data_IF_471548995780
#
_entry.id   IF_471548995780
#
_cell.length_a   1.000
_cell.length_b   1.000
_cell.length_c   1.000
_cell.angle_alpha   90.00
_cell.angle_beta   90.00
_cell.angle_gamma   90.00
#
_symmetry.space_group_name_H-M   'P 1'
#
loop_
_entity.id
_entity.type
_entity.pdbx_description
1 polymer ?
#
# COMPACT_ATOMS: atom_id res chain seq x y z
N UNK A 1 10.67 15.97 27.27
CA UNK A 1 11.33 15.96 26.28
C UNK A 1 10.81 16.86 24.92
N UNK A 2 11.95 17.27 24.28
CA UNK A 2 11.85 18.62 23.34
C UNK A 2 10.86 17.77 22.17
N UNK A 3 10.35 19.10 21.48
CA UNK A 3 9.17 18.84 20.70
C UNK A 3 10.64 18.69 19.26
N UNK A 4 11.54 18.91 19.17
CA UNK A 4 12.48 18.25 18.23
C UNK A 4 12.48 16.72 18.02
N UNK A 5 12.20 16.69 18.83
CA UNK A 5 12.66 14.85 18.79
C UNK A 5 10.83 13.92 18.43
N UNK A 6 10.02 14.56 18.69
CA UNK A 6 8.71 14.08 18.62
C UNK A 6 8.12 14.00 17.15
N UNK A 7 8.83 15.60 16.46
CA UNK A 7 8.83 15.82 14.97
C UNK A 7 10.13 14.77 14.27
N UNK A 8 11.17 14.91 14.64
CA UNK A 8 11.96 13.53 13.81
C UNK A 8 11.45 12.48 13.73
N UNK A 9 10.88 11.58 15.03
CA UNK A 9 10.32 10.74 14.98
C UNK A 9 8.75 10.48 13.87
N UNK A 10 8.07 11.15 13.59
CA UNK A 10 7.14 11.81 13.16
C UNK A 10 7.75 11.12 11.83
N UNK A 11 8.85 11.52 10.67
CA UNK A 11 9.65 12.02 9.76
C UNK A 11 10.07 11.01 9.29
N UNK A 12 10.27 10.00 10.10
CA UNK A 12 11.04 8.65 10.17
C UNK A 12 10.03 7.61 10.11
N UNK A 13 8.31 8.02 10.21
CA UNK A 13 7.22 6.42 10.61
C UNK A 13 7.76 5.59 9.03
N UNK A 14 7.82 6.45 7.93
CA UNK A 14 7.76 5.55 6.88
C UNK A 14 8.68 4.89 6.86
N UNK A 15 10.06 4.88 7.46
CA UNK A 15 10.95 3.94 7.89
C UNK A 15 11.29 2.61 8.78
N UNK A 16 9.91 2.95 9.57
CA UNK A 16 9.77 2.01 10.68
C UNK A 16 8.76 0.94 9.97
N UNK A 17 7.52 1.61 9.22
CA UNK A 17 6.90 1.30 8.14
C UNK A 17 7.82 -0.43 7.94
N UNK A 18 8.02 0.23 7.39
CA UNK A 18 9.30 -0.23 6.10
C UNK A 18 10.38 -2.06 6.79
N UNK A 19 10.43 -1.26 8.16
CA UNK A 19 11.21 -1.99 9.01
C UNK A 19 10.48 -3.25 9.73
N UNK A 20 8.93 -2.88 9.76
CA UNK A 20 7.67 -3.85 10.13
C UNK A 20 6.81 -4.98 8.54
N UNK A 21 7.48 -4.37 7.73
CA UNK A 21 7.31 -5.02 6.50
C UNK A 21 7.88 -5.95 6.09
N UNK A 22 9.41 -5.40 6.30
CA UNK A 22 10.52 -6.33 6.61
C UNK A 22 10.46 -7.69 7.24
N UNK A 23 10.18 -7.31 8.38
CA UNK A 23 9.39 -8.35 9.48
C UNK A 23 8.44 -9.41 9.40
N UNK A 24 7.43 -8.61 8.13
CA UNK A 24 6.37 -8.99 7.79
C UNK A 24 6.53 -10.55 7.21
N UNK A 25 7.42 -9.70 6.16
CA UNK A 25 7.56 -10.54 4.68
C UNK A 25 8.49 -11.63 5.29
N UNK A 26 9.32 -11.77 6.31
CA UNK A 26 10.07 -13.14 6.70
C UNK A 26 9.62 -13.49 7.72
N UNK A 27 8.52 -13.68 8.28
CA UNK A 27 7.65 -14.22 9.37
C UNK A 27 6.11 -15.02 8.71
N UNK A 28 5.45 -13.71 8.19
CA UNK A 28 4.16 -13.72 7.96
C UNK A 28 4.18 -14.15 6.41
N UNK A 29 4.36 -13.46 5.60
CA UNK A 29 4.41 -13.80 4.07
C UNK A 29 3.73 -15.05 3.91
N UNK A 30 4.57 -16.43 4.39
CA UNK A 30 4.40 -17.48 3.30
C UNK A 30 2.96 -18.06 3.92
N UNK A 31 2.36 -17.98 5.34
CA UNK A 31 1.46 -18.02 5.89
C UNK A 31 0.00 -17.63 4.66
N UNK A 32 0.20 -16.30 4.29
CA UNK A 32 -0.78 -15.41 3.56
C UNK A 32 -0.83 -15.82 2.38
N UNK A 33 0.59 -16.31 1.20
CA UNK A 33 1.09 -16.29 0.48
C UNK A 33 -0.08 -18.27 0.01
N UNK A 34 0.12 -18.87 0.79
CA UNK A 34 -0.67 -19.80 1.25
C UNK A 34 -2.32 -20.14 0.41
N UNK A 35 -2.83 -18.95 1.17
CA UNK A 35 -4.24 -18.94 0.91
C UNK A 35 -4.92 -17.91 -0.16
N UNK A 36 -3.75 -17.21 -0.47
CA UNK A 36 -3.92 -16.43 -1.38
C UNK A 36 -3.73 -16.94 -3.13
N UNK A 37 -2.69 -17.90 -2.88
CA UNK A 37 -2.04 -18.45 -4.35
C UNK A 37 -3.55 -19.86 -4.78
N UNK A 38 -4.47 -20.01 -3.83
CA UNK A 38 -5.44 -21.11 -4.23
C UNK A 38 -6.51 -20.26 -5.01
N UNK A 39 -6.61 -19.16 -4.30
CA UNK A 39 -7.84 -18.55 -5.00
C UNK A 39 -7.71 -18.20 -6.33
N UNK A 40 -6.39 -17.20 -6.54
CA UNK A 40 -6.06 -16.70 -7.95
C UNK A 40 -6.00 -17.38 -8.76
N UNK A 41 -5.33 -18.94 -8.26
CA UNK A 41 -4.93 -19.85 -9.13
C UNK A 41 -5.68 -20.78 -10.14
N UNK A 42 -6.33 -21.41 -8.66
CA UNK A 42 -7.11 -22.78 -8.62
C UNK A 42 -8.32 -22.09 -8.88
N UNK A 43 -9.23 -20.68 -8.98
CA UNK A 43 -9.96 -20.48 -8.78
C UNK A 43 -11.58 -20.93 -7.83
N UNK A 44 -10.58 -21.29 -6.79
CA UNK A 44 -11.38 -21.36 -5.52
C UNK A 44 -12.12 -20.63 -4.90
N UNK A 45 -13.59 -20.90 -4.72
CA UNK A 45 -14.25 -20.14 -3.91
C UNK A 45 -13.71 -20.51 -2.13
N UNK A 46 -13.08 -18.95 -1.65
CA UNK A 46 -12.66 -18.97 -0.47
C UNK A 46 -13.51 -17.54 0.19
N UNK A 47 -14.77 -17.67 0.44
CA UNK A 47 -15.59 -16.80 1.47
C UNK A 47 -14.73 -15.97 2.81
N UNK A 48 -13.83 -16.58 3.32
CA UNK A 48 -12.72 -16.28 4.16
C UNK A 48 -12.26 -15.27 3.77
N UNK A 49 -10.98 -15.46 2.61
CA UNK A 49 -10.47 -14.68 2.14
C UNK A 49 -11.27 -13.00 1.61
N UNK A 50 -12.26 -13.88 0.68
CA UNK A 50 -13.29 -12.81 0.51
C UNK A 50 -13.82 -11.86 1.42
N UNK A 51 -13.85 -12.04 2.49
CA UNK A 51 -14.53 -11.18 3.53
C UNK A 51 -13.57 -10.59 3.77
N UNK A 52 -12.01 -11.16 4.52
CA UNK A 52 -10.88 -10.68 4.86
C UNK A 52 -10.74 -9.11 4.34
N UNK A 53 -10.54 -9.87 2.82
CA UNK A 53 -9.74 -8.40 1.58
C UNK A 53 -11.07 -7.34 1.33
N UNK A 54 -12.71 -7.55 1.80
CA UNK A 54 -13.25 -6.72 1.92
C UNK A 54 -13.38 -6.09 3.14
N UNK A 55 -13.00 -6.58 4.14
CA UNK A 55 -12.88 -6.06 5.81
C UNK A 55 -11.29 -4.89 5.31
N UNK A 56 -10.40 -5.45 4.87
CA UNK A 56 -9.17 -4.71 4.63
C UNK A 56 -9.61 -3.45 4.18
N UNK A 57 -10.04 -3.06 2.53
CA UNK A 57 -10.55 -2.29 1.62
C UNK A 57 -11.43 -1.14 2.93
N UNK A 58 -12.49 -1.52 3.79
CA UNK A 58 -13.04 -0.49 4.82
C UNK A 58 -12.10 -0.17 6.15
N UNK A 59 -11.10 -1.17 6.18
CA UNK A 59 -10.01 -0.59 7.64
C UNK A 59 -9.47 0.62 6.69
N UNK A 60 -8.42 0.54 5.23
CA UNK A 60 -7.82 1.37 5.02
C UNK A 60 -8.41 2.61 4.50
N UNK A 61 -9.81 2.29 3.98
CA UNK A 61 -10.51 3.76 3.97
C UNK A 61 -10.96 4.44 5.43
N UNK A 62 -10.95 4.06 6.40
CA UNK A 62 -11.44 4.84 7.47
C UNK A 62 -9.80 5.12 7.98
N UNK A 63 -8.44 4.03 7.79
CA UNK A 63 -7.28 5.05 8.19
C UNK A 63 -6.60 6.15 7.09
N UNK A 64 -6.93 5.89 5.92
CA UNK A 64 -6.49 6.76 4.90
C UNK A 64 -6.88 8.51 5.60
N UNK A 65 -8.62 8.62 5.70
CA UNK A 65 -9.26 9.27 6.81
C UNK A 65 -8.68 9.64 7.67
N UNK A 66 -8.26 9.44 8.52
CA UNK A 66 -7.63 9.58 9.71
C UNK A 66 -6.52 10.45 9.56
N UNK A 67 -5.95 9.55 8.89
CA UNK A 67 -4.21 9.56 8.23
C UNK A 67 -4.15 11.49 7.71
N UNK A 68 -4.74 11.46 6.60
CA UNK A 68 -4.40 12.88 5.68
C UNK A 68 -5.32 13.93 6.86
N UNK A 69 -6.15 13.78 7.82
CA UNK A 69 -6.71 14.41 8.50
C UNK A 69 -5.27 15.10 9.67
N UNK A 70 -5.02 13.63 10.38
CA UNK A 70 -3.51 14.52 11.10
C UNK A 70 -2.50 15.01 10.43
N UNK A 71 -2.43 14.76 8.93
CA UNK A 71 -1.11 15.27 8.85
C UNK A 71 -1.63 16.75 7.96
N UNK A 72 -2.55 16.88 7.76
CA UNK A 72 -3.46 18.42 7.36
C UNK A 72 -3.47 19.12 8.93
N UNK A 73 -3.58 18.42 9.87
CA UNK A 73 -3.93 19.49 11.40
C UNK A 73 -2.75 20.22 11.54
N UNK A 74 -1.75 19.29 11.12
CA UNK A 74 0.05 19.49 11.38
C UNK A 74 0.24 20.65 10.87
N UNK A 75 0.46 20.64 8.97
CA UNK A 75 1.22 21.07 8.34
C UNK A 75 0.29 22.81 7.37
N UNK A 76 -1.19 22.35 7.56
CA UNK A 76 -1.65 23.50 7.49
C UNK A 76 -1.96 23.66 6.06
N UNK A 77 -2.72 24.27 5.04
CA UNK A 77 -3.38 24.21 3.40
C UNK A 77 -1.73 24.69 2.45
N UNK A 78 -0.54 25.28 3.26
CA UNK A 78 0.13 26.04 2.37
C UNK A 78 1.01 25.39 1.82
N UNK A 79 1.38 23.82 2.50
CA UNK A 79 2.70 22.52 2.22
C UNK A 79 2.05 21.98 0.93
N UNK A 80 0.83 21.81 0.74
CA UNK A 80 0.51 20.90 -0.04
C UNK A 80 1.43 21.29 -1.61
N UNK A 81 0.76 22.70 -2.09
CA UNK A 81 0.93 23.10 -2.84
C UNK A 81 2.34 23.05 -3.52
N UNK A 82 3.47 23.76 -2.96
CA UNK A 82 4.65 23.84 -2.58
C UNK A 82 5.69 22.77 -2.81
N UNK A 83 5.24 21.51 -2.45
CA UNK A 83 6.01 20.04 -1.86
C UNK A 83 5.44 19.09 -3.36
N UNK A 84 4.85 19.20 -4.16
CA UNK A 84 4.86 18.22 -5.21
C UNK A 84 3.40 17.30 -5.44
N UNK A 85 1.93 18.24 -5.74
CA UNK A 85 0.98 17.76 -6.25
C UNK A 85 1.00 16.85 -6.94
N UNK A 86 1.42 16.97 -8.10
CA UNK A 86 2.18 15.94 -8.76
C UNK A 86 2.72 14.60 -8.82
N UNK A 87 4.12 14.63 -7.80
CA UNK A 87 4.22 13.30 -7.35
C UNK A 87 2.98 12.54 -6.65
N UNK A 88 2.25 13.04 -5.46
CA UNK A 88 1.31 12.00 -4.92
C UNK A 88 0.25 12.03 -5.85
N UNK A 89 -0.10 12.39 -6.54
CA UNK A 89 -1.12 12.15 -7.90
C UNK A 89 -1.07 11.09 -8.72
N UNK A 90 0.20 10.79 -8.66
CA UNK A 90 1.49 9.82 -9.76
C UNK A 90 0.73 8.44 -8.78
N UNK A 91 1.26 8.38 -7.28
CA UNK A 91 1.51 7.56 -6.40
C UNK A 91 -0.20 7.14 -6.00
N UNK A 92 -0.75 8.30 -6.38
CA UNK A 92 -2.73 7.97 -6.22
C UNK A 92 -3.21 6.98 -7.07
N UNK A 93 -2.47 7.37 -8.26
CA UNK A 93 -2.73 6.69 -9.55
C UNK A 93 -2.46 4.97 -9.21
N UNK A 94 -0.95 4.54 -8.79
CA UNK A 94 -0.95 3.66 -8.52
C UNK A 94 -1.34 2.48 -6.99
N UNK A 95 -1.66 3.32 -6.65
CA UNK A 95 -2.44 3.06 -5.40
C UNK A 95 -3.96 2.43 -6.00
N UNK A 96 -4.81 3.35 -6.68
CA UNK A 96 -6.23 3.00 -7.29
C UNK A 96 -6.33 1.74 -7.90
N UNK A 97 -4.63 1.38 -8.61
CA UNK A 97 -4.29 0.11 -9.42
C UNK A 97 -4.22 -1.08 -8.12
N UNK A 98 -3.83 -0.83 -6.86
CA UNK A 98 -3.61 -1.86 -6.00
C UNK A 98 -4.85 -2.08 -4.97
N UNK A 99 -5.53 -0.80 -5.25
CA UNK A 99 -7.21 -1.44 -4.38
C UNK A 99 -7.57 -2.34 -5.81
N UNK A 100 -7.81 -1.78 -7.06
CA UNK A 100 -8.72 -2.48 -7.62
C UNK A 100 -8.31 -3.82 -7.86
N UNK A 101 -6.94 -4.17 -7.91
CA UNK A 101 -6.36 -5.98 -8.33
C UNK A 101 -7.45 -6.24 -6.85
N UNK A 102 -6.66 -5.45 -5.51
CA UNK A 102 -7.69 -6.37 -4.30
C UNK A 102 -8.90 -6.32 -4.60
N UNK A 103 -9.88 -5.59 -4.94
CA UNK A 103 -11.22 -5.68 -4.98
C UNK A 103 -11.56 -6.70 -5.86
N UNK A 104 -11.02 -7.34 -7.15
CA UNK A 104 -10.60 -8.17 -8.10
C UNK A 104 -11.07 -9.32 -7.64
N UNK A 105 -9.59 -9.61 -6.97
CA UNK A 105 -9.67 -10.48 -5.74
C UNK A 105 -10.46 -11.20 -4.58
N UNK A 106 -10.85 -9.91 -4.11
CA UNK A 106 -12.47 -10.44 -3.33
C UNK A 106 -13.02 -10.55 -4.05
N UNK A 107 -13.57 -10.17 -5.08
CA UNK A 107 -14.64 -10.63 -5.90
C UNK A 107 -14.61 -11.80 -6.10
N UNK A 108 -13.51 -12.79 -6.99
CA UNK A 108 -12.68 -13.75 -7.19
C UNK A 108 -13.33 -14.82 -6.07
N UNK A 109 -12.29 -14.91 -5.04
CA UNK A 109 -12.86 -15.36 -4.13
C UNK A 109 -14.24 -15.31 -3.40
N UNK A 110 -14.77 -14.81 -3.77
CA UNK A 110 -16.68 -14.61 -3.38
C UNK A 110 -17.01 -15.48 -4.33
N UNK A 111 -16.51 -15.98 -5.59
CA UNK A 111 -17.20 -16.87 -6.64
C UNK A 111 -17.77 -15.77 -7.87
N UNK A 112 -17.09 -14.58 -7.93
CA UNK A 112 -17.85 -13.84 -8.60
C UNK A 112 -16.26 -14.18 -10.25
N UNK A 113 -17.38 -14.13 -10.99
CA UNK A 113 -16.56 -14.31 -12.52
C UNK A 113 -16.18 -13.19 -13.18
N UNK A 114 -14.79 -12.91 -12.78
CA UNK A 114 -14.13 -11.17 -12.87
C UNK A 114 -13.21 -11.58 -14.77
N UNK A 115 -12.93 -12.83 -14.88
CA UNK A 115 -11.67 -13.01 -15.74
C UNK A 115 -12.72 -13.67 -17.34
N UNK A 116 -13.71 -13.98 -17.55
CA UNK A 116 -14.08 -14.82 -18.45
C UNK A 116 -14.93 -13.56 -19.40
N UNK A 117 -15.04 -12.16 -18.94
CA UNK A 117 -15.40 -11.28 -19.98
C UNK A 117 -17.06 -11.22 -19.37
N UNK A 118 -17.37 -12.52 -19.29
CA UNK A 118 -19.09 -11.90 -18.62
C UNK A 118 -19.08 -11.98 -17.66
N UNK A 119 -18.35 -10.63 -16.97
CA UNK A 119 -18.59 -9.63 -16.07
C UNK A 119 -19.72 -9.72 -15.40
N UNK A 120 -20.86 -10.48 -14.32
CA UNK A 120 -22.07 -10.17 -13.84
C UNK A 120 -21.53 -8.36 -13.73
N UNK A 121 -23.11 -7.76 -13.72
CA UNK A 121 -23.02 -6.22 -13.89
C UNK A 121 -22.82 -6.00 -12.38
N UNK A 122 -23.14 -6.71 -11.51
CA UNK A 122 -22.73 -6.11 -9.83
C UNK A 122 -21.23 -6.37 -9.50
N UNK A 123 -20.13 -7.10 -9.94
CA UNK A 123 -19.13 -7.09 -10.40
C UNK A 123 -18.47 -5.77 -10.62
N UNK A 124 -19.30 -5.49 -11.53
CA UNK A 124 -18.14 -4.10 -12.48
C UNK A 124 -19.02 -2.92 -11.72
N UNK A 125 -20.19 -2.73 -10.86
CA UNK A 125 -20.26 -1.92 -10.11
C UNK A 125 -19.75 -1.84 -9.09
N UNK A 126 -19.13 -2.91 -8.32
CA UNK A 126 -18.51 -2.76 -7.22
C UNK A 126 -17.00 -2.44 -7.67
N UNK A 127 -16.40 -2.83 -8.37
CA UNK A 127 -15.26 -2.32 -8.92
C UNK A 127 -15.52 -0.64 -8.80
N UNK A 128 -16.39 -0.36 -10.26
CA UNK A 128 -16.37 1.19 -10.41
C UNK A 128 -16.90 1.54 -9.22
N UNK A 129 -17.19 1.36 -7.69
CA UNK A 129 -17.37 2.19 -6.42
C UNK A 129 -16.16 1.93 -5.57
N UNK A 130 -15.33 1.40 -5.98
CA UNK A 130 -13.95 0.95 -5.58
C UNK A 130 -13.47 2.44 -6.22
N UNK A 131 -13.35 2.42 -7.38
CA UNK A 131 -12.79 3.79 -8.25
C UNK A 131 -13.38 5.23 -7.46
N UNK A 132 -14.52 5.34 -7.43
CA UNK A 132 -15.20 6.31 -6.55
C UNK A 132 -14.81 6.82 -5.40
N UNK A 133 -14.62 5.94 -4.83
CA UNK A 133 -14.26 5.82 -3.49
C UNK A 133 -12.82 6.34 -3.39
N UNK A 134 -12.04 5.98 -4.45
CA UNK A 134 -10.64 6.47 -4.34
C UNK A 134 -10.33 7.99 -4.51
N UNK A 135 -11.19 7.82 -5.92
CA UNK A 135 -11.30 9.37 -6.02
C UNK A 135 -11.52 10.46 -4.72
N UNK A 136 -12.99 10.26 -3.83
CA UNK A 136 -13.76 10.58 -2.64
C UNK A 136 -12.26 10.96 -2.27
N UNK A 137 -11.66 9.79 -1.47
CA UNK A 137 -10.88 9.77 -0.75
C UNK A 137 -9.64 10.46 -0.84
N UNK A 138 -9.00 11.17 -2.34
CA UNK A 138 -7.99 12.13 -2.66
C UNK A 138 -8.58 13.38 -2.97
N UNK A 139 -9.81 13.61 -3.40
CA UNK A 139 -9.94 15.05 -3.49
C UNK A 139 -10.66 15.13 -2.38
N UNK A 140 -11.73 14.76 -1.23
CA UNK A 140 -12.00 15.18 -0.34
C UNK A 140 -11.24 15.53 1.25
N UNK A 141 -10.32 14.28 1.21
CA UNK A 141 -9.22 14.19 2.55
C UNK A 141 -7.78 14.70 1.89
N UNK A 142 -7.62 14.43 0.75
CA UNK A 142 -6.20 15.07 0.13
C UNK A 142 -6.16 16.49 -0.15
N UNK A 143 -7.20 17.19 -0.42
CA UNK A 143 -7.01 18.54 -0.70
C UNK A 143 -7.89 19.46 0.43
N UNK A 144 -8.66 19.31 1.40
CA UNK A 144 -9.23 20.16 2.08
C UNK A 144 -9.63 19.42 3.52
N UNK A 145 -10.08 19.78 4.41
CA UNK A 145 -10.10 21.24 5.19
C UNK A 145 -9.41 21.67 6.37
N UNK A 146 -8.75 23.01 6.62
CA UNK A 146 -8.07 23.66 7.45
C UNK A 146 -9.41 24.12 8.21
N UNK A 147 -10.54 23.61 8.88
CA UNK A 147 -11.49 24.52 9.16
C UNK A 147 -12.22 23.72 10.21
N UNK A 148 -12.34 22.21 10.60
CA UNK A 148 -13.23 21.75 11.70
C UNK A 148 -12.43 21.89 13.37
N UNK A 149 -12.62 22.13 14.75
CA UNK A 149 -11.72 22.07 15.70
C UNK A 149 -11.62 20.59 16.23
N UNK A 150 -12.15 19.55 16.08
CA UNK A 150 -11.86 18.42 15.60
C UNK A 150 -10.59 17.58 15.46
N UNK A 151 -9.51 17.87 16.40
CA UNK A 151 -8.19 17.53 15.42
C UNK A 151 -7.98 15.92 15.81
N UNK A 152 -7.42 15.33 15.28
CA UNK A 152 -7.70 13.59 15.56
C UNK A 152 -6.47 13.18 16.72
N UNK A 153 -6.78 13.14 17.76
CA UNK A 153 -6.27 12.53 19.19
C UNK A 153 -5.06 11.72 18.11
N UNK A 154 -3.49 11.36 18.84
CA UNK A 154 -2.37 10.82 18.67
C UNK A 154 -2.50 9.37 18.56
N UNK A 155 -3.53 8.64 19.04
CA UNK A 155 -4.05 7.61 19.16
C UNK A 155 -4.84 6.79 18.27
N UNK A 156 -5.96 8.03 17.59
CA UNK A 156 -6.24 7.34 16.31
C UNK A 156 -5.23 7.39 15.27
N UNK A 157 -4.47 8.50 15.28
CA UNK A 157 -3.41 8.83 14.25
C UNK A 157 -2.58 7.40 14.51
N UNK A 158 -2.12 6.77 15.56
CA UNK A 158 -1.25 5.66 15.96
C UNK A 158 -1.79 4.17 15.06
N UNK A 159 -3.37 3.87 15.46
CA UNK A 159 -3.96 3.18 14.87
C UNK A 159 -4.38 3.42 13.28
N UNK A 160 -4.64 4.50 13.19
CA UNK A 160 -4.73 4.77 11.41
C UNK A 160 -3.15 3.99 10.66
N UNK A 161 -1.92 3.79 11.10
CA UNK A 161 -0.68 3.49 11.04
C UNK A 161 -0.50 2.45 11.30
N UNK A 162 -1.09 1.93 12.39
CA UNK A 162 -1.52 0.10 12.47
C UNK A 162 -2.41 -0.47 11.07
N UNK A 163 -3.28 0.28 10.80
CA UNK A 163 -4.42 -0.11 9.53
C UNK A 163 -3.46 -0.60 8.70
N UNK A 164 -2.95 1.06 8.46
CA UNK A 164 -2.39 1.40 7.39
C UNK A 164 -1.10 -0.15 6.76
N UNK A 165 -0.43 0.15 7.88
CA UNK A 165 0.42 -1.17 8.06
C UNK A 165 0.35 -2.11 7.20
N UNK A 166 -0.85 -3.23 8.23
CA UNK A 166 -1.62 -4.38 7.95
C UNK A 166 -2.47 -4.32 6.30
N UNK A 167 -2.78 -3.38 6.06
CA UNK A 167 -3.39 -2.97 5.26
C UNK A 167 -2.04 -3.74 3.78
N UNK A 168 -1.19 -2.68 4.05
CA UNK A 168 -0.34 -2.64 3.00
C UNK A 168 0.43 -4.26 2.95
N UNK A 169 0.90 -4.90 4.16
CA UNK A 169 1.43 -6.15 3.95
C UNK A 169 0.40 -6.89 2.96
N UNK A 170 -0.86 -7.09 3.82
CA UNK A 170 -1.76 -7.89 2.74
C UNK A 170 -2.07 -7.52 1.11
N UNK A 171 -1.97 -6.34 0.82
CA UNK A 171 -2.37 -5.75 -0.21
C UNK A 171 -0.83 -5.95 -1.13
N UNK A 172 0.28 -5.75 -0.73
CA UNK A 172 1.32 -6.47 -1.34
C UNK A 172 1.14 -7.77 -1.24
N UNK A 173 0.91 -8.84 -0.72
CA UNK A 173 1.01 -9.99 -0.95
C UNK A 173 -0.20 -10.47 -1.78
N UNK A 174 -0.99 -9.82 -1.45
CA UNK A 174 -2.01 -10.07 -3.12
C UNK A 174 -1.76 -10.17 -3.87
N UNK A 175 -1.16 -8.33 -4.28
CA UNK A 175 -0.95 -8.51 -5.17
C UNK A 175 0.27 -9.08 -6.16
N UNK A 176 1.61 -9.10 -5.26
CA UNK A 176 2.85 -9.92 -5.73
C UNK A 176 2.30 -11.08 -5.98
N UNK A 177 1.54 -12.20 -5.13
CA UNK A 177 1.76 -13.41 -5.65
C UNK A 177 1.26 -13.58 -7.19
N UNK A 178 0.41 -12.91 -7.33
CA UNK A 178 -0.42 -12.32 -8.92
C UNK A 178 0.78 -12.60 -9.86
N UNK A 179 1.66 -12.11 -9.67
CA UNK A 179 3.04 -11.58 -10.59
C UNK A 179 4.01 -12.72 -10.14
N UNK A 180 4.39 -12.75 -8.88
CA UNK A 180 5.45 -13.79 -8.62
C UNK A 180 5.26 -15.03 -9.02
N UNK A 181 4.24 -15.56 -9.09
CA UNK A 181 4.35 -17.17 -9.58
C UNK A 181 4.21 -16.82 -11.23
N UNK A 182 4.17 -15.91 -12.17
CA UNK A 182 4.45 -15.63 -13.49
C UNK A 182 5.75 -15.37 -13.65
N UNK A 183 6.29 -14.65 -12.58
CA UNK A 183 8.00 -14.87 -12.95
C UNK A 183 8.48 -16.06 -12.84
N UNK A 184 8.36 -16.99 -12.00
CA UNK A 184 9.67 -18.18 -11.59
C UNK A 184 10.94 -18.18 -11.49
N UNK A 185 11.43 -17.02 -10.65
CA UNK A 185 12.49 -16.59 -10.14
C UNK A 185 13.11 -18.02 -10.14
N UNK A 186 13.11 -18.36 -9.28
CA UNK A 186 13.99 -19.65 -8.65
C UNK A 186 14.26 -20.39 -9.86
N UNK A 187 13.87 -20.57 -11.26
CA UNK A 187 14.14 -21.33 -12.61
C UNK A 187 15.34 -21.30 -12.90
N UNK A 188 16.06 -19.86 -13.56
CA UNK A 188 16.50 -18.72 -13.82
C UNK A 188 18.00 -19.16 -12.81
N UNK A 189 19.22 -19.32 -14.00
CA UNK A 189 20.70 -19.51 -14.09
C UNK A 189 21.10 -18.26 -14.24
N UNK A 190 22.45 -17.74 -13.77
CA UNK A 190 23.40 -17.01 -14.27
C UNK A 190 22.82 -15.56 -14.32
N UNK A 191 23.27 -14.97 -15.91
CA UNK A 191 22.84 -13.79 -16.11
C UNK A 191 21.11 -13.86 -16.28
N UNK A 192 20.37 -15.09 -16.90
CA UNK A 192 18.98 -14.48 -16.78
C UNK A 192 18.76 -14.39 -15.58
N UNK A 193 18.99 -15.17 -14.10
CA UNK A 193 18.80 -14.43 -12.98
C UNK A 193 18.68 -13.08 -12.82
N UNK A 194 19.83 -12.42 -12.96
CA UNK A 194 19.84 -11.53 -12.66
C UNK A 194 18.93 -10.51 -13.11
N UNK A 195 18.97 -10.79 -14.64
CA UNK A 195 17.73 -9.92 -15.49
C UNK A 195 16.51 -9.69 -14.69
N UNK A 196 15.66 -11.28 -14.39
CA UNK A 196 14.76 -11.08 -13.89
C UNK A 196 14.33 -10.79 -12.25
N UNK A 197 15.85 -11.09 -11.44
CA UNK A 197 15.75 -10.31 -10.38
C UNK A 197 15.53 -8.91 -10.34
N UNK A 198 16.50 -8.36 -11.43
CA UNK A 198 16.16 -6.66 -11.79
C UNK A 198 14.61 -6.26 -12.09
N UNK A 199 14.03 -7.13 -12.68
CA UNK A 199 13.06 -6.70 -13.65
C UNK A 199 11.67 -6.82 -12.02
N UNK A 200 11.73 -7.72 -11.34
CA UNK A 200 11.26 -8.29 -10.08
C UNK A 200 11.14 -7.36 -8.88
N UNK A 201 12.62 -6.43 -9.46
CA UNK A 201 12.48 -5.61 -7.81
C UNK A 201 11.91 -4.34 -8.66
N UNK A 202 12.16 -3.77 -9.94
CA UNK A 202 11.10 -2.74 -10.45
C UNK A 202 9.85 -3.18 -10.49
N UNK A 203 8.85 -4.11 -10.51
CA UNK A 203 7.82 -4.42 -10.57
C UNK A 203 7.25 -4.19 -8.89
N UNK A 204 8.35 -4.84 -8.31
CA UNK A 204 7.98 -4.56 -6.54
C UNK A 204 8.12 -3.45 -6.33
N UNK A 205 9.06 -2.16 -6.86
CA UNK A 205 8.91 -0.82 -5.99
C UNK A 205 7.42 -0.21 -6.84
N UNK A 206 7.19 -0.50 -8.14
CA UNK A 206 6.09 -0.10 -8.86
C UNK A 206 4.69 -0.35 -7.84
N UNK A 207 4.70 -1.32 -7.44
CA UNK A 207 3.54 -1.92 -6.52
C UNK A 207 3.60 -1.76 -5.09
N UNK A 208 5.00 -1.53 -4.44
CA UNK A 208 5.04 -1.23 -2.81
C UNK A 208 4.77 -0.22 -2.54
N UNK A 209 5.79 1.12 -3.37
CA UNK A 209 5.57 2.36 -3.56
C UNK A 209 4.08 2.80 -3.31
N UNK A 210 3.08 2.46 -4.45
CA UNK A 210 1.40 2.95 -4.12
C UNK A 210 0.98 2.20 -2.35
N UNK A 211 1.30 0.83 -2.16
CA UNK A 211 0.84 0.25 -0.98
C UNK A 211 0.97 1.31 0.36
N UNK A 212 2.42 2.08 0.29
CA UNK A 212 2.56 2.90 1.40
C UNK A 212 2.19 3.88 1.41
N UNK A 213 0.92 4.38 0.15
CA UNK A 213 0.73 5.84 0.22
C UNK A 213 0.28 6.47 1.25
N UNK A 214 -0.18 6.22 2.15
CA UNK A 214 -0.27 6.81 3.44
C UNK A 214 0.68 7.19 3.98
N UNK A 215 1.99 6.58 4.38
CA UNK A 215 2.84 6.88 4.85
C UNK A 215 3.70 7.98 3.63
N UNK A 216 3.77 7.68 2.21
CA UNK A 216 4.56 8.53 1.45
C UNK A 216 3.92 10.13 1.36
N UNK A 217 2.26 9.88 1.65
CA UNK A 217 1.86 11.43 1.73
C UNK A 217 2.46 12.23 3.16
N UNK A 218 2.37 11.17 4.16
CA UNK A 218 2.91 12.06 5.41
C UNK A 218 4.85 12.65 5.44
N UNK A 219 5.21 11.94 4.58
CA UNK A 219 6.82 12.16 4.52
C UNK A 219 6.90 13.11 3.33
N UNK A 220 6.09 12.93 2.21
CA UNK A 220 6.33 14.12 1.22
C UNK A 220 5.75 15.24 1.91
N UNK A 221 5.10 15.54 2.84
CA UNK A 221 4.24 16.55 3.49
C UNK A 221 5.57 17.13 4.51
N UNK A 222 6.08 16.36 5.19
CA UNK A 222 7.11 16.79 6.23
C UNK A 222 8.72 16.41 6.20
N UNK A 223 9.12 15.81 4.72
CA UNK A 223 10.69 16.56 4.49
C UNK A 223 11.02 17.69 4.65
N UNK A 224 12.28 17.83 5.03
CA UNK A 224 12.51 19.42 5.18
C UNK A 224 14.14 19.27 4.63
N UNK A 225 14.64 18.19 4.44
CA UNK A 225 16.51 18.02 4.58
C UNK A 225 16.39 17.08 3.40
N UNK A 226 17.41 17.16 2.41
CA UNK A 226 18.19 16.26 1.19
C UNK A 226 18.39 15.21 2.42
N UNK A 227 18.66 14.85 3.43
CA UNK A 227 19.05 13.72 4.22
C UNK A 227 17.85 13.03 4.52
N UNK A 228 16.61 13.29 5.06
CA UNK A 228 15.40 12.43 4.89
C UNK A 228 14.97 12.09 4.07
N UNK A 229 15.49 12.68 2.45
CA UNK A 229 14.95 12.11 1.12
C UNK A 229 15.55 11.03 1.38
N UNK A 230 17.11 10.95 1.35
CA UNK A 230 17.81 9.83 1.01
C UNK A 230 17.99 8.79 2.15
N UNK A 231 17.00 8.57 3.64
CA UNK A 231 16.75 7.95 4.34
C UNK A 231 15.58 7.40 4.04
N UNK A 232 14.92 7.56 3.68
CA UNK A 232 13.46 7.30 3.09
C UNK A 232 13.83 6.25 1.15
N UNK A 233 14.40 7.01 0.57
CA UNK A 233 14.65 6.04 -0.54
C UNK A 233 15.97 4.67 -0.27
N UNK A 234 16.87 5.19 0.58
CA UNK A 234 17.72 3.88 1.46
C UNK A 234 16.99 3.11 1.93
N UNK A 235 15.18 3.33 2.96
CA UNK A 235 15.24 2.57 3.76
C UNK A 235 13.83 1.34 2.67
N UNK A 236 13.47 1.88 1.49
CA UNK A 236 12.75 1.33 0.17
C UNK A 236 13.68 0.37 -0.45
N UNK A 237 15.18 0.88 -0.61
CA UNK A 237 15.71 0.10 -1.78
C UNK A 237 16.22 -1.31 -0.64
N UNK A 238 16.52 -0.89 0.95
CA UNK A 238 16.30 -1.74 1.46
C UNK A 238 15.83 -2.82 1.51
N UNK A 239 14.26 -2.22 1.67
CA UNK A 239 13.32 -3.44 1.68
C UNK A 239 13.10 -3.94 0.50
N UNK A 240 13.45 -3.47 -0.88
CA UNK A 240 13.09 -4.19 -1.81
C UNK A 240 14.15 -4.84 -2.29
N UNK A 241 15.40 -5.02 -1.56
CA UNK A 241 16.68 -6.02 -1.67
C UNK A 241 16.47 -7.15 -0.78
N UNK A 242 15.63 -7.09 0.48
CA UNK A 242 15.51 -7.81 1.46
C UNK A 242 14.50 -8.53 0.79
N UNK A 243 13.47 -8.44 0.39
CA UNK A 243 12.23 -8.95 -0.19
C UNK A 243 12.75 -9.88 -1.40
N UNK A 244 13.71 -9.63 -2.77
CA UNK A 244 14.17 -9.84 -3.19
C UNK A 244 15.07 -11.17 -3.23
N UNK A 245 15.97 -10.77 -2.10
CA UNK A 245 17.12 -11.59 -2.00
C UNK A 245 15.90 -12.59 -0.72
N UNK A 246 15.17 -12.67 -0.59
CA UNK A 246 14.31 -13.92 0.44
C UNK A 246 13.70 -14.80 -1.13
N UNK A 247 13.11 -14.43 -2.02
CA UNK A 247 12.54 -14.93 -3.10
C UNK A 247 13.60 -15.99 -3.57
N UNK A 248 14.82 -15.12 -3.82
CA UNK A 248 15.58 -16.03 -4.44
C UNK A 248 16.30 -17.07 -3.84
N UNK A 249 16.38 -17.32 -2.53
CA UNK A 249 16.91 -18.23 -1.11
C UNK A 249 15.56 -19.26 -0.95
#
# INVERSE_FOLDING_TARGET
>A
MSTSFLNYAKAHRGVAFNLVFILYVALFQPLLLSGASAVMHEQQINFLLGILLAGLLVVETIALKWKFRAVNDRQGKVSFEKNGAGGIFIIWIGHMLVVTILGMAMLQALGFDVASGAQSTLAGLIVFGLVIRELVLFLFYGASQSGESNKISSHKEFAADVMLTIFACVAYTATWEAIADTTGLSQYHGAELYLQAFVASLVFIILFVPTRFGFLYEELMTVRSERDTRAIILSTLITTAFVIGAMIL
#
